data_IF_891650941734
#
_entry.id   IF_891650941734
#
_cell.length_a   1.000
_cell.length_b   1.000
_cell.length_c   1.000
_cell.angle_alpha   90.00
_cell.angle_beta   90.00
_cell.angle_gamma   90.00
#
_symmetry.space_group_name_H-M   'P 1'
#
loop_
_entity.id
_entity.type
_entity.pdbx_description
1 polymer ?
#
# COMPACT_ATOMS: atom_id res chain seq x y z
N UNK A 1 -7.72 20.05 3.39
CA UNK A 1 -8.61 18.91 4.06
C UNK A 1 -8.51 18.01 3.07
N UNK A 2 -8.83 16.51 3.29
CA UNK A 2 -9.63 15.71 2.14
C UNK A 2 -10.69 16.25 1.76
N UNK A 3 -10.89 15.86 0.39
CA UNK A 3 -12.24 16.28 -0.08
C UNK A 3 -13.06 14.93 -0.98
N UNK A 4 -14.10 14.75 -0.81
CA UNK A 4 -14.26 13.17 -1.64
C UNK A 4 -14.30 13.63 -3.14
N UNK A 5 -14.19 12.87 -3.61
CA UNK A 5 -15.26 12.95 -5.39
C UNK A 5 -16.31 12.01 -5.42
N UNK A 6 -16.85 12.33 -6.87
CA UNK A 6 -18.03 11.23 -6.81
C UNK A 6 -17.91 9.44 -6.40
N UNK A 7 -18.82 8.68 -5.87
CA UNK A 7 -18.44 7.50 -5.41
C UNK A 7 -18.52 6.75 -6.99
N UNK A 8 -17.52 6.04 -7.69
CA UNK A 8 -17.75 5.45 -9.12
C UNK A 8 -18.56 3.80 -8.79
N UNK A 9 -19.72 3.67 -9.53
CA UNK A 9 -19.74 2.15 -9.56
C UNK A 9 -19.29 1.56 -10.69
N UNK A 10 -18.76 0.18 -10.40
CA UNK A 10 -18.20 -0.55 -11.12
C UNK A 10 -19.15 -1.72 -11.49
N UNK A 11 -18.92 -2.25 -13.00
CA UNK A 11 -19.13 -3.56 -13.14
C UNK A 11 -17.66 -4.18 -12.97
N UNK A 12 -17.49 -5.22 -12.10
CA UNK A 12 -16.46 -6.17 -12.00
C UNK A 12 -16.30 -6.61 -13.12
N UNK A 13 -15.42 -7.24 -13.79
CA UNK A 13 -15.07 -8.07 -15.27
C UNK A 13 -15.57 -9.23 -15.07
N UNK A 14 -15.29 -10.47 -13.34
CA UNK A 14 -15.76 -11.60 -13.65
C UNK A 14 -17.24 -11.70 -14.06
N UNK A 15 -18.45 -10.58 -13.55
CA UNK A 15 -19.33 -11.39 -13.59
C UNK A 15 -20.42 -10.08 -13.67
N UNK A 16 -20.32 -8.99 -13.98
CA UNK A 16 -20.63 -7.55 -14.17
C UNK A 16 -21.71 -7.32 -12.74
N UNK A 17 -21.20 -7.72 -11.42
CA UNK A 17 -21.11 -7.42 -10.48
C UNK A 17 -21.31 -6.48 -10.18
N UNK A 18 -21.94 -5.09 -9.20
CA UNK A 18 -21.52 -3.80 -9.21
C UNK A 18 -20.88 -3.60 -7.72
N UNK A 19 -20.14 -2.81 -8.00
CA UNK A 19 -19.78 -2.47 -6.56
C UNK A 19 -19.26 -1.01 -6.19
N UNK A 20 -19.01 -0.63 -5.32
CA UNK A 20 -18.97 0.98 -5.10
C UNK A 20 -17.34 1.35 -4.84
N UNK A 21 -16.53 2.36 -5.65
CA UNK A 21 -15.59 2.76 -4.62
C UNK A 21 -15.80 4.23 -4.37
N UNK A 22 -15.04 4.99 -3.42
CA UNK A 22 -14.84 6.09 -2.92
C UNK A 22 -13.96 7.00 -3.81
N UNK A 23 -14.30 8.14 -4.64
CA UNK A 23 -12.60 8.39 -5.23
C UNK A 23 -12.53 10.32 -4.09
N UNK A 24 -11.56 11.01 -4.60
CA UNK A 24 -11.22 11.93 -3.96
C UNK A 24 -10.67 13.14 -4.82
N UNK A 25 -11.10 14.03 -4.66
CA UNK A 25 -10.75 15.62 -5.30
C UNK A 25 -9.71 15.82 -5.06
N UNK A 26 -9.58 15.51 -3.71
CA UNK A 26 -7.72 16.36 -3.03
C UNK A 26 -7.90 15.84 -2.33
N UNK A 27 -6.39 15.25 -1.67
CA UNK A 27 -6.23 14.53 -0.54
C UNK A 27 -5.35 15.62 0.72
N UNK A 28 -5.48 15.55 1.36
CA UNK A 28 -4.12 16.09 2.26
C UNK A 28 -3.30 15.56 2.68
N UNK A 29 -1.96 14.58 1.77
CA UNK A 29 -1.17 13.59 2.10
C UNK A 29 -0.29 14.43 3.27
N UNK A 30 -0.77 14.27 4.55
CA UNK A 30 0.29 14.58 5.38
C UNK A 30 1.24 13.15 5.75
N UNK A 31 2.14 12.99 5.35
CA UNK A 31 3.06 11.46 5.54
C UNK A 31 3.64 11.83 7.10
N UNK A 32 3.38 10.51 7.76
CA UNK A 32 3.75 10.64 9.28
C UNK A 32 5.10 9.50 9.38
N UNK A 33 4.76 8.25 8.43
CA UNK A 33 5.74 6.95 8.73
C UNK A 33 6.22 6.73 7.70
N UNK A 34 7.48 6.89 7.73
CA UNK A 34 8.10 6.16 6.26
C UNK A 34 8.53 5.07 6.92
N UNK A 35 8.18 3.65 6.38
CA UNK A 35 8.86 2.15 6.95
C UNK A 35 9.82 1.84 5.88
N UNK A 36 10.74 0.80 6.59
CA UNK A 36 12.12 0.72 5.62
C UNK A 36 11.83 0.04 4.59
N UNK A 37 10.61 -1.47 4.73
CA UNK A 37 10.08 -1.81 3.37
C UNK A 37 9.40 -1.29 2.47
N UNK A 38 9.59 0.38 2.20
CA UNK A 38 8.61 1.45 1.22
C UNK A 38 7.24 1.83 1.70
N UNK A 39 6.46 1.30 2.44
CA UNK A 39 4.86 1.21 3.31
C UNK A 39 5.04 2.70 3.60
N UNK A 40 3.98 3.58 3.31
CA UNK A 40 4.21 4.78 3.24
C UNK A 40 2.61 4.88 4.19
N UNK A 41 2.54 5.02 5.71
CA UNK A 41 1.35 5.42 6.07
C UNK A 41 1.75 7.03 6.36
N UNK A 42 0.19 7.25 5.80
CA UNK A 42 -0.02 8.96 5.46
C UNK A 42 -1.43 8.81 6.46
N UNK A 43 -2.02 9.95 7.08
CA UNK A 43 -2.69 10.04 8.34
C UNK A 43 -4.01 10.38 7.63
N UNK A 44 -3.97 10.45 6.28
CA UNK A 44 -5.34 11.44 5.68
C UNK A 44 -5.52 10.58 4.15
N UNK A 45 -4.25 9.87 3.78
CA UNK A 45 -4.08 9.32 2.15
C UNK A 45 -4.51 7.93 2.19
N UNK A 46 -6.34 7.30 1.82
CA UNK A 46 -6.71 5.59 1.75
C UNK A 46 -5.83 5.22 1.06
N UNK A 47 -5.69 4.16 1.28
CA UNK A 47 -4.87 2.93 0.28
C UNK A 47 -6.31 3.15 -0.60
N UNK A 48 -5.71 3.42 -2.09
CA UNK A 48 -6.60 2.69 -2.90
C UNK A 48 -6.67 1.39 -3.25
N UNK A 49 -7.57 0.29 -3.20
CA UNK A 49 -7.35 -0.39 -3.97
C UNK A 49 -7.13 -1.45 -5.18
N UNK A 50 -5.75 -1.91 -5.35
CA UNK A 50 -5.95 -2.35 -6.85
C UNK A 50 -6.17 -4.01 -7.27
N UNK A 51 -6.72 -4.84 -5.97
CA UNK A 51 -6.84 -5.80 -6.64
C UNK A 51 -7.97 -5.89 -4.93
N UNK A 52 -9.32 -6.62 -5.47
CA UNK A 52 -10.72 -6.90 -4.59
C UNK A 52 -11.21 -8.31 -5.12
N UNK A 53 -11.86 -8.75 -3.85
CA UNK A 53 -12.89 -10.51 -4.09
C UNK A 53 -14.03 -9.64 -4.47
N UNK A 54 -14.47 -10.02 -5.20
CA UNK A 54 -16.14 -9.89 -5.85
C UNK A 54 -16.96 -10.09 -4.96
N UNK A 55 -18.04 -9.10 -4.57
CA UNK A 55 -19.03 -9.76 -3.33
C UNK A 55 -19.92 -10.71 -4.01
N UNK A 56 -19.93 -10.73 -5.95
CA UNK A 56 -20.96 -11.97 -6.24
C UNK A 56 -20.81 -13.37 -6.82
N UNK A 57 -19.36 -13.20 -7.06
CA UNK A 57 -19.03 -14.64 -7.52
C UNK A 57 -17.51 -15.18 -7.01
N UNK A 58 -16.62 -14.03 -5.73
CA UNK A 58 -15.83 -14.29 -4.97
C UNK A 58 -15.19 -14.63 -6.07
N UNK A 59 -14.40 -14.74 -7.27
CA UNK A 59 -13.42 -14.10 -7.86
C UNK A 59 -12.33 -12.74 -8.05
N UNK A 60 -11.34 -13.36 -7.63
CA UNK A 60 -10.81 -11.88 -7.40
C UNK A 60 -10.57 -11.22 -8.83
N UNK A 61 -10.61 -9.59 -8.91
CA UNK A 61 -10.33 -9.18 -10.26
C UNK A 61 -9.37 -7.63 -9.64
N UNK A 62 -8.54 -7.10 -10.31
CA UNK A 62 -7.96 -5.98 -10.86
C UNK A 62 -8.92 -4.89 -10.95
N UNK A 63 -9.09 -3.86 -9.98
CA UNK A 63 -10.14 -3.33 -9.47
C UNK A 63 -10.11 -1.84 -11.31
N UNK A 64 -8.89 -1.64 -12.29
CA UNK A 64 -8.90 -0.97 -12.85
C UNK A 64 -9.45 -1.60 -13.74
N UNK A 65 -9.51 -3.06 -14.29
CA UNK A 65 -10.42 -3.70 -15.00
C UNK A 65 -11.82 -3.48 -14.66
N UNK A 66 -12.38 -3.41 -13.99
CA UNK A 66 -13.81 -3.19 -14.14
C UNK A 66 -14.44 -1.70 -14.42
N UNK A 67 -15.51 -1.83 -15.31
CA UNK A 67 -16.01 -1.25 -16.09
C UNK A 67 -16.41 -0.22 -15.23
N UNK A 68 -16.38 1.14 -15.81
CA UNK A 68 -17.54 2.03 -14.96
C UNK A 68 -18.36 2.20 -15.48
N UNK A 69 -19.86 2.17 -14.45
CA UNK A 69 -21.70 1.94 -14.79
C UNK A 69 -21.89 3.87 -14.27
N UNK A 70 -21.25 3.85 -13.45
CA UNK A 70 -22.08 5.41 -13.23
C UNK A 70 -21.16 6.07 -12.37
N UNK A 71 -21.72 6.87 -11.64
CA UNK A 71 -20.91 8.37 -10.34
C UNK A 71 -22.12 8.61 -9.85
N UNK A 72 -21.97 8.63 -8.61
CA UNK A 72 -22.74 8.62 -7.75
C UNK A 72 -21.65 9.98 -6.90
N UNK A 73 -22.46 11.80 -7.45
CA UNK A 73 -22.14 12.83 -6.77
C UNK A 73 -22.07 12.82 -5.29
N UNK A 74 -21.28 13.09 -4.66
CA UNK A 74 -21.52 13.35 -3.06
C UNK A 74 -22.48 14.45 -2.48
N UNK A 75 -23.54 14.44 -1.46
CA UNK A 75 -25.22 15.26 -1.94
C UNK A 75 -24.71 16.61 -1.24
N UNK A 76 -23.85 16.56 -0.13
CA UNK A 76 -23.00 17.73 0.83
C UNK A 76 -22.90 18.53 -0.54
N UNK A 77 -21.52 17.94 -1.59
CA UNK A 77 -21.27 19.30 -2.70
C UNK A 77 -22.32 19.69 -3.63
N UNK A 78 -23.06 18.57 -3.89
CA UNK A 78 -24.74 18.46 -4.61
C UNK A 78 -25.41 20.14 -4.42
N UNK A 79 -25.52 20.02 -2.90
CA UNK A 79 -26.51 21.24 -2.11
C UNK A 79 -26.10 22.33 -1.81
N UNK A 80 -24.16 22.55 -2.02
CA UNK A 80 -23.60 23.72 -2.20
C UNK A 80 -23.84 24.02 -3.22
N UNK A 81 -23.68 23.57 -3.67
CA UNK A 81 -23.97 24.35 -5.64
C UNK A 81 -25.21 24.50 -6.18
N UNK A 82 -26.38 23.82 -5.13
CA UNK A 82 -27.54 24.25 -5.73
C UNK A 82 -28.41 23.62 -6.67
N UNK A 83 -27.56 22.05 -6.65
CA UNK A 83 -27.79 21.38 -7.80
C UNK A 83 -29.10 20.01 -7.23
N UNK A 84 -30.29 19.87 -7.90
CA UNK A 84 -31.25 19.04 -7.41
C UNK A 84 -29.97 17.30 -6.74
N UNK A 85 -31.14 16.67 -5.65
CA UNK A 85 -30.72 15.32 -5.54
C UNK A 85 -30.50 15.00 -6.94
N UNK A 86 -29.11 14.09 -7.01
CA UNK A 86 -29.11 13.18 -7.99
C UNK A 86 -30.37 11.84 -7.96
N UNK A 87 -30.83 11.46 -9.25
CA UNK A 87 -31.51 10.62 -9.37
C UNK A 87 -30.60 9.50 -9.14
N UNK A 88 -30.80 8.28 -8.67
CA UNK A 88 -29.86 7.38 -8.64
C UNK A 88 -30.27 5.98 -8.25
N UNK A 89 -30.15 5.02 -9.41
CA UNK A 89 -30.52 3.78 -9.37
C UNK A 89 -30.63 3.01 -8.26
N UNK A 90 -31.93 1.68 -7.68
CA UNK A 90 -31.69 1.55 -6.17
C UNK A 90 -30.20 0.41 -6.14
N UNK A 91 -30.14 0.25 -7.30
CA UNK A 91 -29.15 -0.98 -7.46
C UNK A 91 -27.56 -0.76 -6.83
N UNK A 92 -27.25 0.95 -7.49
CA UNK A 92 -26.31 1.55 -7.58
C UNK A 92 -26.19 2.23 -5.63
N UNK A 93 -26.87 1.91 -5.62
CA UNK A 93 -27.00 2.66 -3.28
C UNK A 93 -26.86 1.53 -2.50
N UNK A 94 -27.18 0.25 -3.33
CA UNK A 94 -27.18 -0.89 -2.57
C UNK A 94 -25.72 -1.70 -3.27
N UNK A 95 -25.02 -1.14 -4.00
CA UNK A 95 -23.58 -1.40 -4.74
C UNK A 95 -22.20 -1.78 -3.46
N UNK A 96 -22.11 -3.11 -2.97
CA UNK A 96 -21.08 -3.14 -1.58
C UNK A 96 -19.75 -2.06 -1.62
N UNK A 97 -19.14 -1.51 -1.22
CA UNK A 97 -17.73 -0.90 -1.41
C UNK A 97 -16.75 -1.99 -1.78
N UNK A 98 -16.09 -1.75 -2.42
CA UNK A 98 -14.19 -2.21 -2.57
C UNK A 98 -14.05 -1.85 -1.41
N UNK A 99 -13.01 -2.87 -0.50
CA UNK A 99 -12.37 -2.51 0.38
C UNK A 99 -10.98 -3.47 0.09
N UNK A 100 -9.94 -2.55 0.62
CA UNK A 100 -8.71 -3.38 0.62
C UNK A 100 -8.81 -4.62 1.17
N UNK A 101 -7.50 -5.27 0.44
CA UNK A 101 -7.55 -6.63 0.42
C UNK A 101 -7.02 -6.76 1.80
N UNK A 102 -7.29 -8.24 2.38
CA UNK A 102 -6.60 -8.43 3.42
C UNK A 102 -5.34 -9.46 3.24
N UNK A 103 -5.07 -10.09 4.10
CA UNK A 103 -3.58 -11.01 3.99
C UNK A 103 -4.34 -12.16 3.47
N UNK A 104 -5.47 -12.85 3.21
CA UNK A 104 -5.71 -13.59 2.89
C UNK A 104 -5.97 -13.91 0.99
N UNK A 105 -6.59 -12.21 1.00
CA UNK A 105 -6.56 -11.96 -0.33
C UNK A 105 -5.39 -11.64 -0.81
N UNK A 106 -4.47 -11.22 -0.45
CA UNK A 106 -3.12 -10.88 -1.30
C UNK A 106 -2.48 -12.26 -1.05
N UNK A 107 -2.71 -13.11 -0.59
CA UNK A 107 -1.61 -14.74 -0.67
C UNK A 107 -2.47 -15.23 -2.16
N UNK A 108 -3.95 -15.19 -1.70
CA UNK A 108 -4.45 -16.10 -3.10
C UNK A 108 -4.24 -15.20 -4.49
N UNK A 109 -3.92 -13.69 -4.47
CA UNK A 109 -3.91 -13.21 -5.48
C UNK A 109 -2.78 -13.42 -6.40
N UNK A 110 -1.53 -13.73 -5.42
CA UNK A 110 0.27 -13.79 -6.07
C UNK A 110 -0.06 -15.21 -7.05
N UNK A 111 -1.05 -16.09 -6.76
CA UNK A 111 -0.82 -16.99 -8.21
C UNK A 111 -2.11 -17.04 -9.19
N UNK A 112 -2.96 -15.68 -8.71
CA UNK A 112 -4.82 -15.62 -9.52
C UNK A 112 -4.05 -15.27 -10.52
N UNK A 113 -4.73 -15.82 -11.62
CA UNK A 113 -4.72 -15.18 -13.05
C UNK A 113 -5.51 -13.68 -13.50
N UNK A 114 -5.62 -12.88 -12.61
CA UNK A 114 -6.46 -11.80 -12.70
C UNK A 114 -4.69 -10.25 -12.27
N UNK A 115 -3.62 -11.32 -11.69
CA UNK A 115 -2.78 -11.00 -11.39
C UNK A 115 -1.46 -11.43 -12.42
N UNK A 116 -1.44 -12.05 -13.18
CA UNK A 116 -0.75 -12.86 -14.18
C UNK A 116 0.37 -11.85 -14.65
N UNK A 117 -0.16 -10.21 -15.16
CA UNK A 117 1.53 -9.67 -15.76
C UNK A 117 2.00 -9.32 -14.43
N UNK A 118 3.20 -9.06 -14.74
CA UNK A 118 4.54 -9.11 -13.99
C UNK A 118 3.92 -7.51 -13.13
N UNK A 119 3.69 -6.31 -13.40
CA UNK A 119 3.70 -5.42 -12.70
C UNK A 119 2.39 -5.54 -11.35
N UNK A 120 1.38 -6.63 -12.24
CA UNK A 120 0.40 -6.88 -10.73
C UNK A 120 0.80 -7.81 -9.99
N UNK A 121 1.82 -8.59 -10.51
CA UNK A 121 2.24 -9.67 -9.53
C UNK A 121 3.27 -8.72 -8.48
N UNK A 122 4.02 -7.75 -9.34
CA UNK A 122 5.10 -6.85 -8.52
C UNK A 122 4.34 -6.36 -7.39
N UNK A 123 2.85 -5.85 -7.50
CA UNK A 123 2.03 -4.61 -6.92
C UNK A 123 1.81 -5.51 -5.77
N UNK A 124 1.32 -6.99 -5.97
CA UNK A 124 0.62 -8.03 -5.34
C UNK A 124 1.58 -8.12 -4.13
N UNK A 125 2.27 -8.79 -4.33
CA UNK A 125 3.80 -9.35 -3.77
C UNK A 125 4.17 -8.28 -2.61
N UNK A 126 4.38 -6.64 -2.96
CA UNK A 126 4.91 -5.66 -2.38
C UNK A 126 3.40 -5.44 -0.98
N UNK A 127 2.78 -5.26 -1.29
CA UNK A 127 1.23 -5.22 -0.74
C UNK A 127 1.43 -6.64 0.32
N UNK A 128 1.66 -7.57 0.00
CA UNK A 128 1.90 -8.92 0.93
C UNK A 128 2.81 -8.91 1.99
N UNK A 129 3.78 -8.38 1.19
CA UNK A 129 5.09 -8.06 2.38
C UNK A 129 5.05 -6.86 3.36
N UNK A 130 3.76 -5.84 3.04
CA UNK A 130 3.68 -4.75 3.76
C UNK A 130 2.66 -5.50 4.68
N UNK A 131 1.90 -6.27 4.51
CA UNK A 131 0.98 -7.11 4.95
C UNK A 131 1.45 -8.11 6.23
N UNK A 132 2.11 -8.80 5.88
CA UNK A 132 3.11 -9.78 6.38
C UNK A 132 4.38 -9.16 8.00
N UNK A 133 4.46 -7.97 7.60
CA UNK A 133 5.23 -6.81 8.54
C UNK A 133 4.34 -6.32 9.38
N UNK A 134 3.42 -6.22 9.05
CA UNK A 134 2.41 -5.25 10.15
C UNK A 134 2.21 -5.60 11.45
N UNK A 135 2.44 -6.74 12.13
CA UNK A 135 2.91 -7.11 13.08
C UNK A 135 4.39 -6.42 14.13
N UNK A 136 5.37 -6.35 12.51
CA UNK A 136 6.68 -6.53 13.23
C UNK A 136 6.59 -4.38 13.47
N UNK A 137 5.76 -3.91 12.55
CA UNK A 137 6.35 -2.39 12.75
C UNK A 137 5.20 -2.40 14.45
N UNK A 138 6.97 -2.25 15.04
CA UNK A 138 7.03 -1.01 16.68
C UNK A 138 6.99 0.52 16.17
N UNK A 139 6.28 1.05 17.34
CA UNK A 139 6.42 2.36 17.54
C UNK A 139 6.51 2.63 19.06
N UNK A 140 7.34 1.72 19.75
CA UNK A 140 7.75 2.00 20.55
C UNK A 140 7.72 3.66 21.76
N UNK A 141 7.18 4.24 22.17
CA UNK A 141 7.03 5.16 23.04
C UNK A 141 5.91 6.14 22.30
N UNK A 142 5.59 5.24 21.32
CA UNK A 142 4.11 6.30 20.74
C UNK A 142 3.07 6.18 21.74
N UNK A 143 2.67 6.89 21.70
CA UNK A 143 0.99 6.92 23.06
C UNK A 143 -0.03 6.00 21.64
N UNK A 144 -0.22 6.16 20.97
CA UNK A 144 -1.25 5.51 20.14
C UNK A 144 -1.12 3.76 19.98
N UNK A 145 0.45 3.83 19.29
CA UNK A 145 0.78 2.22 19.38
C UNK A 145 0.68 1.46 20.70
N UNK A 146 1.29 2.25 21.72
CA UNK A 146 1.47 1.81 23.13
C UNK A 146 -0.02 1.20 23.59
N UNK A 147 -1.29 1.96 23.14
CA UNK A 147 -2.17 2.22 23.33
C UNK A 147 -3.62 0.76 22.84
N UNK A 148 -3.09 1.30 21.14
CA UNK A 148 -4.25 0.65 20.69
C UNK A 148 -3.49 -0.64 19.94
N UNK A 149 -2.19 -0.87 19.56
CA UNK A 149 -2.00 -1.19 18.34
C UNK A 149 -1.17 -2.62 19.40
N UNK A 150 -0.21 -2.38 20.31
CA UNK A 150 0.08 -2.90 21.31
C UNK A 150 0.28 -4.33 21.75
N UNK A 151 -1.33 -3.89 22.48
CA UNK A 151 -2.26 -4.70 22.95
C UNK A 151 -2.90 -5.94 21.90
N UNK A 152 -3.39 -5.03 20.69
CA UNK A 152 -3.78 -5.95 19.86
C UNK A 152 -2.50 -6.97 19.38
N UNK A 153 -1.33 -6.73 18.87
CA UNK A 153 -0.59 -7.30 18.48
C UNK A 153 -0.11 -8.38 19.15
N UNK A 154 -0.16 -7.99 20.66
CA UNK A 154 0.26 -9.24 21.50
C UNK A 154 -0.86 -10.29 21.77
N UNK A 155 -1.63 -10.00 21.13
CA UNK A 155 -3.05 -10.83 21.08
C UNK A 155 -3.30 -11.66 20.11
N UNK A 156 -3.23 -11.24 18.67
CA UNK A 156 -3.15 -11.45 17.39
C UNK A 156 -1.96 -12.03 17.12
N UNK A 157 -0.96 -11.88 17.52
CA UNK A 157 0.35 -11.62 16.98
C UNK A 157 1.30 -13.11 16.33
N UNK A 158 0.40 -14.03 17.33
CA UNK A 158 0.82 -15.64 17.43
C UNK A 158 0.18 -16.60 16.15
N UNK A 159 -1.28 -16.11 16.27
CA UNK A 159 -2.36 -16.58 15.16
C UNK A 159 -1.65 -15.73 14.28
N UNK A 160 -1.46 -14.80 13.58
CA UNK A 160 -1.09 -14.14 12.92
C UNK A 160 0.38 -15.45 12.03
N UNK A 161 1.05 -14.78 12.97
CA UNK A 161 2.65 -15.94 13.04
C UNK A 161 2.13 -17.24 11.96
N UNK A 162 1.39 -17.59 13.31
CA UNK A 162 1.07 -19.30 13.16
C UNK A 162 0.39 -19.51 11.34
N UNK A 163 -0.40 -18.48 11.13
CA UNK A 163 -1.70 -18.38 9.61
C UNK A 163 -0.61 -17.95 8.24
N UNK A 164 0.55 -16.88 8.62
CA UNK A 164 1.07 -16.37 7.44
C UNK A 164 2.58 -16.55 7.72
N UNK A 165 3.04 -16.29 8.78
CA UNK A 165 4.74 -16.45 8.62
C UNK A 165 5.21 -17.30 7.76
N UNK A 166 4.64 -17.87 7.34
CA UNK A 166 5.48 -19.42 6.52
C UNK A 166 5.30 -18.92 5.14
N UNK A 167 4.78 -17.62 4.80
CA UNK A 167 4.67 -16.68 3.02
C UNK A 167 5.85 -15.99 3.56
N UNK A 168 6.43 -15.74 4.06
CA UNK A 168 7.02 -14.08 4.18
C UNK A 168 8.19 -14.36 3.54
N UNK A 169 9.07 -15.30 4.05
CA UNK A 169 10.40 -15.60 3.03
C UNK A 169 9.96 -15.89 1.65
N UNK A 170 9.46 -16.82 1.56
CA UNK A 170 8.78 -17.05 -0.15
C UNK A 170 8.50 -16.03 -1.43
N UNK A 171 7.32 -14.80 -0.04
CA UNK A 171 7.24 -13.69 -0.93
C UNK A 171 8.60 -12.90 -1.38
N UNK A 172 9.24 -12.82 -0.14
CA UNK A 172 10.53 -12.48 -0.25
C UNK A 172 11.52 -12.59 -1.26
N UNK A 173 11.86 -13.83 -1.18
CA UNK A 173 12.41 -14.60 -2.35
C UNK A 173 12.16 -14.21 -3.57
N UNK A 174 10.60 -14.15 -3.91
CA UNK A 174 10.36 -14.24 -5.51
C UNK A 174 9.87 -12.61 -5.73
N UNK A 175 10.59 -11.47 -4.63
CA UNK A 175 10.42 -10.16 -5.00
C UNK A 175 11.11 -9.75 -5.54
N UNK A 176 13.14 -10.49 -4.94
CA UNK A 176 14.46 -10.13 -5.50
C UNK A 176 14.04 -10.07 -6.91
N UNK A 177 13.52 -11.19 -7.25
CA UNK A 177 13.45 -10.96 -9.07
C UNK A 177 12.97 -10.15 -9.93
N UNK A 178 11.54 -9.38 -8.80
CA UNK A 178 11.00 -8.11 -9.81
C UNK A 178 12.02 -6.94 -9.37
N UNK A 179 13.07 -7.00 -8.72
CA UNK A 179 13.60 -6.17 -8.50
C UNK A 179 14.80 -5.39 -9.19
N UNK A 180 14.99 -5.06 -9.82
CA UNK A 180 15.73 -4.07 -11.07
C UNK A 180 16.99 -3.79 -10.13
N UNK A 181 18.64 -4.20 -10.40
CA UNK A 181 18.99 -3.27 -9.67
C UNK A 181 19.59 -1.59 -10.33
N UNK A 182 19.63 -2.01 -11.17
CA UNK A 182 20.18 -0.71 -12.49
C UNK A 182 19.34 0.42 -11.87
N UNK A 183 17.97 0.22 -11.28
CA UNK A 183 16.38 1.15 -10.74
C UNK A 183 17.56 1.65 -9.27
N UNK A 184 17.52 2.51 -9.25
CA UNK A 184 17.94 3.28 -7.53
C UNK A 184 16.84 2.60 -6.38
N UNK A 185 15.50 3.08 -6.91
CA UNK A 185 14.56 2.38 -5.91
C UNK A 185 14.20 1.24 -5.72
N UNK A 186 14.33 0.62 -6.82
CA UNK A 186 14.33 -0.68 -6.83
C UNK A 186 15.48 -1.77 -6.19
N UNK A 187 16.44 -1.35 -6.13
CA UNK A 187 17.84 -1.78 -5.67
C UNK A 187 18.13 -1.03 -3.73
N UNK A 188 16.92 -0.07 -3.71
CA UNK A 188 17.22 0.13 -2.51
C UNK A 188 16.06 -1.05 -1.22
N UNK A 189 14.76 -1.29 -2.35
CA UNK A 189 13.96 -2.51 -1.47
C UNK A 189 14.28 -3.84 -1.80
N UNK A 190 15.84 -4.09 -2.80
CA UNK A 190 15.82 -5.32 -2.75
C UNK A 190 17.20 -5.68 -1.61
N UNK A 191 17.53 -4.30 -1.61
CA UNK A 191 18.65 -4.69 -0.30
C UNK A 191 17.64 -4.90 1.04
N UNK A 192 17.11 -3.77 0.92
CA UNK A 192 15.59 -4.28 2.19
C UNK A 192 15.28 -5.39 2.54
N UNK A 193 14.63 -6.00 1.26
CA UNK A 193 14.19 -7.51 1.39
C UNK A 193 15.26 -8.59 1.39
N UNK A 194 16.63 -8.55 0.89
CA UNK A 194 17.60 -9.31 1.72
C UNK A 194 18.01 -8.45 3.23
N UNK A 195 18.09 -7.88 3.46
CA UNK A 195 18.23 -7.52 5.38
C UNK A 195 17.08 -8.33 5.56
N UNK A 196 16.11 -7.99 5.30
CA UNK A 196 14.66 -8.97 6.23
C UNK A 196 14.59 -10.72 6.13
N UNK A 197 15.26 -11.05 4.92
CA UNK A 197 15.42 -12.33 4.66
C UNK A 197 17.08 -12.72 5.56
N UNK A 198 17.73 -11.91 6.34
CA UNK A 198 19.32 -11.80 6.87
C UNK A 198 20.17 -12.17 5.96
N UNK A 199 19.79 -11.91 4.73
CA UNK A 199 21.07 -11.86 4.02
C UNK A 199 21.66 -10.40 4.30
N UNK A 200 22.16 -10.11 5.34
CA UNK A 200 22.88 -8.91 5.29
C UNK A 200 24.18 -8.36 4.30
N UNK A 201 24.73 -9.38 4.20
CA UNK A 201 26.22 -9.31 3.49
C UNK A 201 25.71 -8.86 1.86
N UNK A 202 24.80 -9.65 1.30
CA UNK A 202 24.60 -9.22 -0.39
C UNK A 202 23.53 -7.40 0.16
N UNK A 203 22.85 -7.69 1.05
CA UNK A 203 22.20 -6.22 1.31
C UNK A 203 23.52 -4.85 1.24
N UNK A 204 24.19 -4.90 2.11
CA UNK A 204 25.49 -4.02 2.51
C UNK A 204 25.90 -4.03 0.72
N UNK A 205 26.18 -4.84 0.13
CA UNK A 205 26.88 -5.15 -1.22
C UNK A 205 25.75 -3.74 -2.32
N UNK A 206 24.58 -4.47 -2.09
CA UNK A 206 24.00 -3.62 -2.77
C UNK A 206 23.73 -1.86 -2.70
N UNK A 207 23.69 -1.58 -1.43
CA UNK A 207 23.96 0.06 -0.46
C UNK A 207 24.98 0.21 -0.76
N UNK A 208 26.20 -0.22 -1.20
CA UNK A 208 27.54 0.61 -1.62
C UNK A 208 27.77 0.96 -3.16
N UNK A 209 26.24 0.70 -3.78
CA UNK A 209 26.77 0.81 -5.35
C UNK A 209 26.76 2.48 -5.57
N UNK A 210 26.41 3.54 -4.57
CA UNK A 210 26.07 4.99 -4.93
C UNK A 210 24.72 4.95 -5.51
N UNK A 211 24.17 6.06 -4.25
CA UNK A 211 22.98 6.77 -3.94
C UNK A 211 23.00 8.02 -4.34
N UNK A 212 21.77 8.75 -4.90
CA UNK A 212 21.78 10.04 -4.57
C UNK A 212 21.74 10.79 -3.44
N UNK A 213 21.43 11.87 -3.03
CA UNK A 213 21.59 12.54 -1.66
C UNK A 213 20.77 12.14 -0.74
N UNK A 214 19.16 11.86 -1.18
CA UNK A 214 18.19 11.67 -0.62
C UNK A 214 18.16 9.99 -0.47
N UNK A 215 18.11 9.00 -1.66
CA UNK A 215 18.42 7.49 -1.10
C UNK A 215 19.45 7.43 -0.32
N UNK A 216 20.40 8.00 -0.83
CA UNK A 216 21.39 7.57 0.02
C UNK A 216 21.67 7.80 1.86
N UNK A 217 20.80 8.69 1.92
CA UNK A 217 20.10 9.04 3.47
C UNK A 217 19.60 7.67 3.38
N UNK A 218 18.02 7.13 3.19
CA UNK A 218 17.34 5.89 3.40
C UNK A 218 18.35 4.64 3.44
N UNK A 219 19.57 4.54 2.20
CA UNK A 219 20.69 3.55 2.23
C UNK A 219 21.18 3.26 3.44
N UNK A 220 21.74 5.05 3.76
CA UNK A 220 22.79 4.85 4.94
C UNK A 220 21.66 3.65 6.65
N UNK A 221 21.01 4.05 6.55
CA UNK A 221 19.44 4.33 8.20
C UNK A 221 19.47 2.36 7.42
N UNK A 222 19.54 1.61 6.36
CA UNK A 222 19.14 0.73 6.34
C UNK A 222 20.49 -0.39 6.24
N UNK A 223 21.39 0.21 5.84
CA UNK A 223 23.38 -0.23 5.88
C UNK A 223 23.59 -0.18 7.53
N UNK A 224 23.10 0.28 8.47
CA UNK A 224 23.26 0.57 9.57
C UNK A 224 22.60 -0.60 10.12
N UNK A 225 20.92 -0.90 9.96
CA UNK A 225 20.73 -2.08 10.22
C UNK A 225 21.37 -3.15 10.07
N UNK A 226 21.64 -3.41 8.84
CA UNK A 226 21.79 -4.55 8.15
C UNK A 226 23.64 -5.06 8.87
N UNK A 227 24.88 -3.97 9.80
CA UNK A 227 25.66 -3.79 9.92
C UNK A 227 25.44 -4.66 11.38
N UNK A 228 23.81 -4.26 11.94
CA UNK A 228 23.81 -4.57 13.51
C UNK A 228 23.43 -5.90 12.92
N UNK A 229 22.95 -7.04 12.30
CA UNK A 229 22.83 -7.89 12.05
C UNK A 229 21.01 -8.14 12.26
N UNK A 230 19.83 -6.66 12.33
CA UNK A 230 18.78 -6.37 12.43
C UNK A 230 18.28 -6.68 11.29
N UNK A 231 16.88 -7.57 11.29
CA UNK A 231 16.12 -8.13 10.56
C UNK A 231 14.93 -7.47 10.49
N UNK A 232 14.59 -6.96 11.60
CA UNK A 232 13.26 -6.02 11.93
C UNK A 232 13.15 -4.86 10.97
N UNK A 233 11.33 -4.81 10.16
CA UNK A 233 11.39 -3.69 9.44
C UNK A 233 11.39 -2.59 10.87
N UNK A 234 11.65 -1.68 10.07
CA UNK A 234 12.13 -0.48 10.88
C UNK A 234 11.25 1.03 10.33
N UNK A 235 11.08 2.03 11.20
CA UNK A 235 10.84 3.63 10.49
C UNK A 235 11.93 4.29 10.10
N UNK A 236 11.51 4.41 8.90
CA UNK A 236 12.39 5.75 8.57
C UNK A 236 12.66 6.55 8.91
N UNK A 237 14.19 7.40 9.17
CA UNK A 237 13.98 9.20 9.76
C UNK A 237 14.00 9.86 8.50
N UNK A 238 13.43 10.92 8.04
CA UNK A 238 13.37 11.79 6.98
C UNK A 238 14.76 12.60 6.77
N UNK A 239 15.36 12.84 5.49
CA UNK A 239 16.75 13.34 5.28
C UNK A 239 16.39 14.87 5.77
N UNK A 240 17.31 15.45 6.56
CA UNK A 240 17.56 16.58 6.98
C UNK A 240 16.72 17.99 6.28
N UNK A 241 16.08 18.79 6.63
CA UNK A 241 15.11 19.73 5.43
C UNK A 241 16.35 20.63 4.63
N UNK A 242 17.49 20.35 4.79
CA UNK A 242 18.78 21.19 3.61
C UNK A 242 19.10 20.50 2.67
N UNK A 243 17.99 19.12 2.30
CA UNK A 243 17.91 18.19 1.61
C UNK A 243 16.98 18.36 0.51
N UNK A 244 15.95 19.04 1.19
CA UNK A 244 14.52 18.89 0.61
C UNK A 244 14.42 20.41 -0.59
N UNK A 245 14.21 20.17 -1.87
CA UNK A 245 13.36 20.83 -2.24
C UNK A 245 11.71 21.05 -0.86
N UNK A 246 11.47 21.98 -1.03
CA UNK A 246 10.59 22.25 -0.09
C UNK A 246 9.28 21.14 -0.86
N UNK A 247 8.40 20.03 -0.19
CA UNK A 247 7.76 19.86 -1.34
C UNK A 247 6.41 21.17 -1.49
N UNK A 248 6.59 21.52 -2.89
CA UNK A 248 5.60 22.63 -3.64
C UNK A 248 4.19 21.20 -3.91
N UNK A 249 3.61 20.90 -2.97
CA UNK A 249 2.33 20.47 -3.08
C UNK A 249 1.93 22.05 -4.20
N UNK A 250 2.73 22.31 -4.81
CA UNK A 250 1.63 23.40 -5.99
C UNK A 250 0.80 22.20 -6.81
N UNK A 251 -0.51 22.36 -6.84
CA UNK A 251 -1.39 21.36 -7.75
C UNK A 251 -0.67 20.81 -8.71
N UNK A 252 -0.28 19.68 -9.23
CA UNK A 252 -0.64 19.12 -10.38
C UNK A 252 -1.95 18.01 -9.78
N UNK A 253 -3.36 18.72 -10.35
CA UNK A 253 -4.28 18.02 -10.56
C UNK A 253 -4.30 17.27 -12.17
N UNK A 254 -3.20 16.00 -12.04
CA UNK A 254 -3.13 14.70 -12.57
C UNK A 254 -4.84 14.31 -12.89
N UNK A 255 -5.39 14.76 -13.68
CA UNK A 255 -6.97 13.72 -14.22
C UNK A 255 -6.01 12.41 -14.23
N UNK A 256 -6.56 11.61 -13.58
CA UNK A 256 -6.48 10.23 -13.40
C UNK A 256 -7.92 10.28 -15.02
N UNK A 257 -7.45 10.14 -16.04
CA UNK A 257 -8.51 9.42 -17.13
C UNK A 257 -8.57 7.70 -16.59
#
# INVERSE_FOLDING_TARGET
MTTPGPTLVLASPCCGHLHSRQTFKSVNAGVEILWSDGKLDARLLPELPKIARCSGCSRLFWVDDAAEVGRIDDPFYRSIRGEPPQDVAPEWKRAPSIRAPDTDVLAEAITDPCCAARERRRHVRIALWHSLNQPRRKLPGHPQWEKFWKPYWEHYGAEFEQRYGALFAPNLEALLEFFEEADPDDRLQKAEALRELGRFEACIRLLDSGFDESLGFYAGQIRQRALARDDAVFRLDWPPQEYADPPQCQGAARQIH
#
